data_IF_591763208950
#
_entry.id   IF_591763208950
#
_cell.length_a   1.000
_cell.length_b   1.000
_cell.length_c   1.000
_cell.angle_alpha   90.00
_cell.angle_beta   90.00
_cell.angle_gamma   90.00
#
_symmetry.space_group_name_H-M   'P 1'
#
loop_
_entity.id
_entity.type
_entity.pdbx_description
1 polymer ?
#
# COMPACT_ATOMS: atom_id res chain seq x y z
N UNK A 1 6.94 22.44 30.99
CA UNK A 1 5.42 22.05 31.33
C UNK A 1 5.09 20.83 30.34
N UNK A 2 5.63 19.39 30.42
CA UNK A 2 4.79 18.67 29.28
C UNK A 2 4.37 17.43 29.97
N UNK A 3 3.13 17.49 29.70
CA UNK A 3 2.10 16.38 30.56
C UNK A 3 2.03 14.90 30.60
N UNK A 4 2.16 13.99 31.41
CA UNK A 4 2.39 12.51 31.56
C UNK A 4 0.90 12.19 31.09
N UNK A 5 0.72 11.55 30.37
CA UNK A 5 -0.15 10.46 30.37
C UNK A 5 -0.85 9.96 30.63
N UNK A 6 -1.46 9.74 31.75
CA UNK A 6 -2.40 8.64 32.95
C UNK A 6 -3.78 8.36 32.11
N UNK A 7 -3.81 6.90 32.22
CA UNK A 7 -4.94 6.37 31.43
C UNK A 7 -5.64 5.32 32.91
N UNK A 8 -6.75 5.82 32.95
CA UNK A 8 -7.40 5.27 34.06
C UNK A 8 -7.24 3.08 33.82
N UNK A 9 -7.82 2.98 35.33
CA UNK A 9 -7.77 1.49 34.99
C UNK A 9 -9.16 0.77 34.91
N UNK A 10 -9.60 -0.04 34.32
CA UNK A 10 -10.67 -0.95 34.05
C UNK A 10 -9.82 -2.12 33.41
N UNK A 11 -9.62 -3.25 35.01
CA UNK A 11 -8.62 -4.20 34.66
C UNK A 11 -9.46 -5.71 34.79
N UNK A 12 -9.76 -6.60 33.52
CA UNK A 12 -9.68 -8.06 33.64
C UNK A 12 -8.45 -8.47 33.81
N UNK A 13 -7.98 -8.96 35.00
CA UNK A 13 -6.86 -8.87 35.53
C UNK A 13 -6.16 -10.55 35.41
N UNK A 14 -5.35 -10.96 34.26
CA UNK A 14 -5.00 -12.31 34.14
C UNK A 14 -3.35 -12.08 33.99
N UNK A 15 -2.91 -13.09 34.97
CA UNK A 15 -1.07 -13.63 35.23
C UNK A 15 -0.52 -13.18 34.24
N UNK A 16 0.85 -12.02 33.86
CA UNK A 16 1.73 -11.85 32.76
C UNK A 16 2.76 -13.02 33.27
N UNK A 17 2.57 -13.83 32.29
CA UNK A 17 3.71 -14.98 31.58
C UNK A 17 2.42 -16.08 30.86
N UNK A 18 2.81 -16.28 29.46
CA UNK A 18 2.13 -16.93 28.50
C UNK A 18 0.72 -16.98 28.17
N UNK A 19 -0.54 -16.62 29.10
CA UNK A 19 -1.46 -16.92 28.77
C UNK A 19 -2.62 -15.36 27.71
N UNK A 20 -1.67 -14.43 28.14
CA UNK A 20 -2.15 -13.71 27.50
C UNK A 20 -1.42 -13.28 26.31
N UNK A 21 -0.46 -13.80 25.70
CA UNK A 21 0.16 -13.72 24.03
C UNK A 21 -0.44 -15.04 23.61
N UNK A 22 -0.45 -16.02 24.06
CA UNK A 22 -1.69 -16.82 23.77
C UNK A 22 -3.28 -16.93 23.16
N UNK A 23 -3.94 -16.11 24.25
CA UNK A 23 -5.38 -15.67 23.86
C UNK A 23 -4.99 -14.27 22.74
N UNK A 24 -4.21 -13.31 22.93
CA UNK A 24 -4.41 -12.52 22.06
C UNK A 24 -3.77 -13.35 20.36
N UNK A 25 -2.99 -14.07 20.47
CA UNK A 25 -2.78 -15.24 19.23
C UNK A 25 -4.49 -16.07 18.72
N UNK A 26 -4.77 -16.21 19.99
CA UNK A 26 -6.59 -16.78 19.14
C UNK A 26 -6.81 -16.19 19.01
N UNK A 27 -7.27 -14.83 19.57
CA UNK A 27 -7.95 -13.62 19.36
C UNK A 27 -7.56 -13.14 17.92
N UNK A 28 -6.43 -13.04 17.16
CA UNK A 28 -6.21 -12.76 16.13
C UNK A 28 -6.20 -14.22 15.57
N UNK A 29 -6.54 -15.13 15.38
CA UNK A 29 -6.66 -16.04 14.73
C UNK A 29 -8.68 -16.03 14.03
N UNK A 30 -9.37 -16.28 15.25
CA UNK A 30 -10.64 -15.91 15.56
C UNK A 30 -10.77 -14.56 14.74
N UNK A 31 -10.58 -13.21 14.55
CA UNK A 31 -10.56 -12.21 13.60
C UNK A 31 -10.51 -12.20 12.36
N UNK A 32 -9.20 -13.16 12.07
CA UNK A 32 -8.66 -13.83 10.69
C UNK A 32 -9.83 -14.39 10.32
N UNK A 33 -10.26 -15.62 10.64
CA UNK A 33 -11.06 -16.23 10.11
C UNK A 33 -12.76 -15.76 9.88
N UNK A 34 -13.06 -14.62 10.73
CA UNK A 34 -13.99 -13.97 10.55
C UNK A 34 -14.58 -12.92 9.36
N UNK A 35 -13.25 -12.57 8.48
CA UNK A 35 -13.75 -11.60 7.14
C UNK A 35 -14.81 -10.76 6.90
N UNK A 36 -14.72 -9.41 7.19
CA UNK A 36 -13.79 -8.71 6.34
C UNK A 36 -14.37 -7.19 6.82
N UNK A 37 -13.55 -6.68 7.88
CA UNK A 37 -13.90 -4.76 8.18
C UNK A 37 -12.44 -4.40 8.83
N UNK A 38 -11.77 -5.42 9.60
CA UNK A 38 -10.87 -4.79 10.38
C UNK A 38 -9.59 -5.88 10.43
N UNK A 39 -8.56 -5.05 10.09
CA UNK A 39 -7.01 -5.99 9.93
C UNK A 39 -6.38 -6.51 10.99
N UNK A 40 -6.31 -7.77 11.50
CA UNK A 40 -6.05 -7.60 12.74
C UNK A 40 -4.49 -7.42 13.00
N UNK A 41 -4.03 -6.49 13.51
CA UNK A 41 -2.74 -6.16 13.51
C UNK A 41 -2.13 -6.50 15.29
N UNK A 42 -0.68 -7.32 15.08
CA UNK A 42 -0.53 -7.81 16.74
C UNK A 42 1.05 -6.82 16.65
N UNK A 43 1.43 -6.01 17.65
CA UNK A 43 2.33 -5.83 17.76
C UNK A 43 2.88 -5.87 19.63
N UNK A 44 4.40 -6.40 19.15
CA UNK A 44 4.60 -6.88 21.07
C UNK A 44 5.31 -5.39 21.28
N UNK A 45 5.18 -4.96 22.01
CA UNK A 45 5.84 -3.36 23.08
C UNK A 45 6.52 -3.91 24.25
N UNK A 46 7.89 -4.05 23.71
CA UNK A 46 8.96 -4.16 25.04
C UNK A 46 8.61 -3.41 25.99
N UNK A 47 8.56 -3.86 27.19
CA UNK A 47 8.63 -3.40 28.76
C UNK A 47 9.83 -2.32 28.46
N UNK A 48 11.06 -2.50 27.82
CA UNK A 48 12.39 -1.89 28.19
C UNK A 48 11.86 -0.24 27.66
N UNK A 49 12.98 0.56 28.18
CA UNK A 49 12.99 2.11 27.89
C UNK A 49 13.81 1.62 25.87
N UNK A 50 12.71 2.59 25.38
CA UNK A 50 12.89 2.73 23.76
C UNK A 50 13.02 4.08 23.39
N UNK A 51 13.84 4.66 22.17
CA UNK A 51 13.57 5.66 21.65
C UNK A 51 12.06 6.10 21.08
N UNK A 52 11.47 6.87 21.06
CA UNK A 52 10.05 6.96 20.16
C UNK A 52 10.54 6.62 18.64
N UNK A 53 11.56 7.52 18.12
CA UNK A 53 11.88 6.71 16.84
C UNK A 53 12.34 5.57 16.06
N UNK A 54 12.91 5.08 17.13
CA UNK A 54 13.00 3.44 16.80
C UNK A 54 11.66 2.65 16.96
N UNK A 55 11.05 2.74 18.14
CA UNK A 55 9.43 2.37 18.33
C UNK A 55 8.58 2.70 17.46
N UNK A 56 9.04 3.90 16.69
CA UNK A 56 7.45 4.51 15.29
C UNK A 56 8.22 3.63 13.93
N UNK A 57 9.57 3.46 14.06
CA UNK A 57 10.52 3.06 12.55
C UNK A 57 9.66 0.95 12.92
N UNK A 58 9.72 0.29 14.05
CA UNK A 58 9.22 -0.52 14.24
C UNK A 58 7.95 -1.11 14.38
N UNK A 59 6.93 0.02 14.74
CA UNK A 59 5.70 -0.16 14.41
C UNK A 59 4.80 -0.42 13.25
N UNK A 60 5.76 1.44 12.07
CA UNK A 60 5.57 1.09 10.85
C UNK A 60 5.97 0.32 9.83
N UNK A 61 7.20 -0.54 9.83
CA UNK A 61 7.37 -1.61 9.83
C UNK A 61 6.72 -2.45 9.69
N UNK A 62 6.60 -2.99 10.78
CA UNK A 62 5.67 -4.26 11.11
C UNK A 62 3.78 -4.08 10.51
N UNK A 63 3.72 -3.03 10.53
CA UNK A 63 2.04 -2.50 10.72
C UNK A 63 1.98 -2.83 8.56
N UNK A 64 2.89 -2.10 8.04
CA UNK A 64 2.80 -2.20 6.64
C UNK A 64 3.31 -3.34 6.57
N UNK A 65 4.08 -4.63 7.22
CA UNK A 65 4.28 -5.91 6.38
C UNK A 65 2.68 -6.29 6.88
N UNK A 66 2.13 -6.31 7.81
CA UNK A 66 0.84 -7.10 8.43
C UNK A 66 -0.36 -6.68 6.94
N UNK A 67 -0.55 -5.45 7.33
CA UNK A 67 -1.36 -4.81 6.44
C UNK A 67 -1.07 -5.28 4.92
N UNK A 68 -0.40 -5.24 4.13
CA UNK A 68 0.21 -5.61 2.76
C UNK A 68 -0.44 -7.28 2.89
N UNK A 69 0.46 -8.00 3.73
CA UNK A 69 -0.13 -9.86 3.50
C UNK A 69 -1.70 -9.81 4.06
N UNK A 70 -2.16 -8.81 4.85
CA UNK A 70 -3.86 -9.22 4.67
C UNK A 70 -4.52 -8.61 3.20
N UNK A 71 -4.00 -8.03 2.61
CA UNK A 71 -4.12 -7.21 1.44
C UNK A 71 -4.10 -7.99 0.03
N UNK A 72 -2.90 -8.74 0.60
CA UNK A 72 -2.13 -9.03 -0.80
C UNK A 72 -0.86 -10.21 -0.04
N UNK A 73 -1.07 -10.93 -1.05
CA UNK A 73 -0.38 -12.51 -0.80
C UNK A 73 1.08 -11.73 -1.53
N UNK A 74 2.18 -12.12 -0.41
CA UNK A 74 3.54 -11.35 -0.66
C UNK A 74 4.06 -11.76 -2.16
N UNK A 75 4.03 -12.63 -2.72
CA UNK A 75 4.12 -13.28 -3.94
C UNK A 75 3.81 -12.21 -4.99
N UNK A 76 2.00 -12.45 -5.02
CA UNK A 76 1.34 -11.48 -5.96
C UNK A 76 2.15 -9.88 -6.10
N UNK A 77 2.42 -9.67 -4.17
CA UNK A 77 2.28 -8.14 -4.61
C UNK A 77 4.05 -7.79 -5.01
N UNK A 78 4.78 -8.88 -4.49
CA UNK A 78 5.91 -8.56 -5.44
C UNK A 78 6.32 -9.09 -6.87
N UNK A 79 5.68 -9.70 -7.17
CA UNK A 79 5.18 -9.93 -9.04
C UNK A 79 4.62 -8.77 -9.18
N UNK A 80 4.00 -7.97 -8.63
CA UNK A 80 2.76 -6.88 -9.14
C UNK A 80 3.98 -5.44 -8.97
N UNK A 81 4.97 -5.33 -8.01
CA UNK A 81 5.57 -4.23 -7.94
C UNK A 81 6.92 -4.26 -8.95
N UNK A 82 7.39 -5.27 -8.78
CA UNK A 82 8.49 -5.58 -9.67
C UNK A 82 8.06 -5.45 -11.26
N UNK A 83 6.81 -5.78 -11.55
CA UNK A 83 6.21 -5.59 -13.32
C UNK A 83 5.56 -4.13 -13.28
N UNK A 84 5.75 -3.10 -12.13
CA UNK A 84 5.16 -1.83 -12.49
C UNK A 84 6.95 -1.03 -12.33
N UNK A 85 7.83 -1.80 -11.51
CA UNK A 85 9.40 -0.92 -11.19
C UNK A 85 9.98 -0.78 -12.59
N UNK A 86 9.83 -2.36 -13.47
CA UNK A 86 10.74 -1.99 -14.34
C UNK A 86 9.95 -1.42 -15.45
N UNK A 87 8.66 -1.00 -15.71
CA UNK A 87 7.49 -0.34 -17.20
C UNK A 87 8.12 0.96 -16.42
N UNK A 88 8.02 1.65 -14.77
CA UNK A 88 8.59 2.35 -14.59
C UNK A 88 9.58 3.09 -14.83
N UNK A 89 10.79 2.32 -14.55
CA UNK A 89 12.24 2.59 -15.30
C UNK A 89 12.90 2.85 -16.06
N UNK A 90 12.19 2.32 -17.24
CA UNK A 90 12.45 2.74 -18.87
C UNK A 90 12.24 4.20 -18.90
N UNK A 91 12.20 4.65 -20.04
CA UNK A 91 12.88 5.90 -20.81
C UNK A 91 11.39 6.56 -20.96
N UNK A 92 10.30 5.45 -21.57
CA UNK A 92 8.88 6.04 -22.09
C UNK A 92 8.06 5.70 -21.05
N UNK A 93 7.96 5.01 -19.70
CA UNK A 93 7.50 4.96 -18.64
C UNK A 93 7.93 6.20 -17.41
N UNK A 94 8.97 6.64 -17.17
CA UNK A 94 9.56 8.40 -16.72
C UNK A 94 8.46 9.25 -17.46
N UNK A 95 8.40 9.10 -18.52
CA UNK A 95 8.22 9.99 -19.76
C UNK A 95 6.36 10.48 -19.23
N UNK A 96 5.51 9.24 -19.81
CA UNK A 96 4.48 8.91 -19.46
C UNK A 96 3.81 9.32 -18.09
N UNK A 97 4.39 9.34 -17.21
CA UNK A 97 4.00 9.53 -15.68
C UNK A 97 3.94 10.91 -15.49
N UNK A 98 5.26 11.76 -16.11
CA UNK A 98 5.65 12.82 -15.94
C UNK A 98 4.16 13.88 -16.70
N UNK A 99 4.17 13.50 -17.94
CA UNK A 99 2.69 13.89 -18.56
C UNK A 99 1.60 14.00 -18.35
N UNK A 100 1.28 12.47 -17.25
CA UNK A 100 0.22 12.57 -16.80
C UNK A 100 -0.04 13.39 -15.82
N UNK A 101 0.76 13.64 -14.31
CA UNK A 101 1.42 14.28 -13.56
C UNK A 101 1.09 15.92 -13.76
N UNK A 102 1.17 16.26 -15.55
CA UNK A 102 1.40 17.46 -15.59
C UNK A 102 0.25 18.03 -16.19
N UNK A 103 -0.83 16.79 -16.39
CA UNK A 103 -2.65 16.70 -16.86
C UNK A 103 -3.13 16.08 -16.19
N UNK A 104 -3.25 16.32 -14.57
CA UNK A 104 -3.88 15.49 -13.67
C UNK A 104 -5.00 15.80 -13.16
N UNK A 105 -5.45 17.10 -13.41
CA UNK A 105 -6.99 16.96 -13.85
C UNK A 105 -7.93 16.89 -15.21
N UNK A 106 -7.38 15.93 -15.89
CA UNK A 106 -7.83 15.87 -16.83
C UNK A 106 -7.60 14.02 -17.41
N UNK A 107 -8.62 13.38 -17.73
CA UNK A 107 -8.67 12.03 -18.50
C UNK A 107 -8.33 12.47 -20.10
N UNK A 108 -7.17 11.67 -20.25
CA UNK A 108 -6.71 11.96 -21.61
C UNK A 108 -6.68 9.81 -22.21
N UNK A 109 -6.69 10.26 -23.53
CA UNK A 109 -6.83 9.36 -24.13
C UNK A 109 -5.55 8.50 -24.56
N UNK A 110 -5.14 7.19 -24.90
CA UNK A 110 -4.38 6.20 -24.93
C UNK A 110 -3.60 7.17 -25.99
N UNK A 111 -4.28 7.23 -27.69
CA UNK A 111 -3.46 7.46 -28.37
C UNK A 111 -3.15 8.76 -28.62
N UNK A 112 -3.95 9.74 -27.84
CA UNK A 112 -2.93 10.93 -27.30
C UNK A 112 -2.11 11.13 -26.32
N UNK A 113 -1.53 10.10 -25.72
CA UNK A 113 -0.54 10.27 -24.98
C UNK A 113 0.63 9.55 -25.79
N UNK A 114 0.47 8.98 -26.76
CA UNK A 114 1.31 8.74 -28.19
C UNK A 114 2.07 9.38 -28.47
N UNK A 115 0.64 10.35 -29.39
CA UNK A 115 0.56 11.26 -30.02
C UNK A 115 1.37 12.33 -29.67
N UNK A 116 1.42 12.77 -28.03
CA UNK A 116 1.87 13.98 -27.43
C UNK A 116 3.45 13.87 -27.29
N UNK A 117 3.79 12.26 -26.75
CA UNK A 117 4.88 12.20 -26.29
C UNK A 117 5.93 11.26 -27.48
N UNK A 118 5.38 10.86 -28.62
CA UNK A 118 6.01 10.49 -30.24
C UNK A 118 6.43 9.52 -29.18
N UNK A 119 6.01 8.30 -28.48
CA UNK A 119 6.84 7.36 -28.09
C UNK A 119 7.17 6.19 -29.15
N UNK A 120 6.46 6.14 -30.14
CA UNK A 120 6.64 5.39 -31.45
C UNK A 120 6.54 3.59 -31.11
N UNK A 121 6.05 3.33 -30.62
CA UNK A 121 5.25 2.02 -29.61
C UNK A 121 4.00 1.81 -30.19
N UNK A 122 3.77 0.36 -30.19
CA UNK A 122 2.59 -0.60 -30.95
C UNK A 122 1.65 0.17 -30.04
N UNK A 123 0.16 0.53 -30.17
CA UNK A 123 -0.75 0.63 -29.42
C UNK A 123 -1.19 -0.80 -28.18
N UNK A 124 -1.23 -1.35 -28.13
CA UNK A 124 -1.55 -3.01 -27.23
C UNK A 124 0.25 -2.93 -26.33
N UNK A 125 1.00 -2.27 -26.48
CA UNK A 125 2.41 -2.00 -26.00
C UNK A 125 1.63 -1.12 -24.94
N UNK A 126 1.70 0.05 -25.46
CA UNK A 126 1.01 1.12 -24.73
C UNK A 126 -0.06 1.01 -23.82
N UNK A 127 -1.27 0.13 -24.05
CA UNK A 127 -2.01 -0.58 -22.90
C UNK A 127 -1.22 -1.52 -22.27
N UNK A 128 -0.83 -2.08 -22.35
CA UNK A 128 0.08 -3.23 -21.33
C UNK A 128 0.25 -2.22 -20.57
N UNK A 129 1.28 -1.52 -20.64
CA UNK A 129 2.00 -0.30 -19.79
C UNK A 129 1.12 0.33 -19.24
N UNK A 130 0.27 1.20 -19.82
CA UNK A 130 -1.10 1.86 -19.02
C UNK A 130 -1.49 0.79 -17.75
N UNK A 131 -1.97 -0.31 -18.18
CA UNK A 131 -2.70 -1.22 -17.32
C UNK A 131 -1.94 -1.46 -16.11
N UNK A 132 -0.67 -1.27 -16.20
CA UNK A 132 0.58 -1.44 -15.00
C UNK A 132 0.41 -0.70 -13.99
N UNK A 133 0.12 0.44 -14.76
CA UNK A 133 0.17 1.53 -14.30
C UNK A 133 -1.13 2.19 -13.44
N UNK A 134 -1.97 1.90 -13.88
CA UNK A 134 -3.38 1.57 -13.49
C UNK A 134 -3.15 0.34 -11.94
N UNK A 135 -2.74 -0.74 -11.94
CA UNK A 135 -3.05 -1.48 -11.62
C UNK A 135 -1.93 -1.37 -10.07
N UNK A 136 -0.57 -0.85 -10.34
CA UNK A 136 -0.08 -0.28 -9.32
C UNK A 136 -0.58 1.11 -8.43
N UNK A 137 -1.37 1.67 -8.88
CA UNK A 137 -2.06 3.11 -8.08
C UNK A 137 -0.77 4.06 -8.65
N UNK A 138 -0.50 4.18 -9.96
CA UNK A 138 0.41 5.15 -10.12
C UNK A 138 -0.77 6.34 -10.89
N UNK A 139 -1.32 5.54 -11.40
CA UNK A 139 -2.68 6.52 -12.42
C UNK A 139 -3.81 5.65 -12.33
N UNK A 140 -4.80 6.43 -12.80
CA UNK A 140 -6.45 5.53 -12.76
C UNK A 140 -6.82 5.71 -14.55
N UNK A 141 -7.69 4.37 -14.28
CA UNK A 141 -8.72 3.83 -15.32
C UNK A 141 -9.72 4.89 -15.44
N UNK A 142 -10.48 5.79 -16.00
CA UNK A 142 -11.80 5.82 -16.42
C UNK A 142 -12.69 4.36 -16.42
N UNK A 143 -14.15 4.82 -17.17
CA UNK A 143 -15.22 3.65 -17.68
C UNK A 143 -14.84 2.86 -18.75
N UNK A 144 -13.99 3.94 -19.42
CA UNK A 144 -13.49 2.93 -20.74
C UNK A 144 -11.55 2.60 -20.72
N UNK A 145 -11.36 1.10 -21.08
CA UNK A 145 -9.93 1.02 -21.56
C UNK A 145 -9.20 1.77 -22.33
N UNK A 146 -9.43 3.49 -23.04
CA UNK A 146 -8.77 4.07 -22.99
C UNK A 146 -8.70 5.59 -22.83
N UNK A 147 -8.97 5.68 -21.56
CA UNK A 147 -8.89 7.08 -21.08
C UNK A 147 -8.09 6.85 -19.60
N UNK A 148 -7.57 7.65 -19.74
CA UNK A 148 -6.13 7.63 -17.75
C UNK A 148 -6.15 8.91 -17.30
N UNK A 149 -6.13 9.05 -16.19
CA UNK A 149 -5.68 10.23 -15.50
C UNK A 149 -4.89 10.04 -14.28
N UNK A 150 -3.92 11.29 -13.67
CA UNK A 150 -3.20 10.97 -12.62
C UNK A 150 -3.76 10.30 -11.64
N UNK A 151 -3.34 9.99 -10.34
CA UNK A 151 -4.03 9.97 -9.14
C UNK A 151 -4.12 11.16 -8.18
N UNK A 152 -5.79 11.28 -8.56
CA UNK A 152 -6.33 12.48 -7.44
C UNK A 152 -6.75 12.13 -6.48
N UNK A 153 -5.49 11.73 -5.63
CA UNK A 153 -6.06 11.67 -3.90
C UNK A 153 -5.52 12.57 -3.10
#
# INVERSE_FOLDING_TARGET
>A
MYSKLRRLNDSIHIPWATGKSAVMQRLFNILFAQNDQVIPFYFEISETPQWIADFAKEFFITFIRQYIAFNFSIDTFLEYILSAIDRINDTNGKKIILYMCKHKEKMIKRDKIEQDLNLGMKNGELEKRLKAFVKSDIIEQGTSNFRYQAVSR
#
